data_IF_813181280929
#
_entry.id   IF_813181280929
#
_cell.length_a   1.000
_cell.length_b   1.000
_cell.length_c   1.000
_cell.angle_alpha   90.00
_cell.angle_beta   90.00
_cell.angle_gamma   90.00
#
_symmetry.space_group_name_H-M   'P 1'
#
loop_
_entity.id
_entity.type
_entity.pdbx_description
1 polymer ?
#
# COMPACT_ATOMS: atom_id res chain seq x y z
N UNK A 1 29.59 55.58 48.53
CA UNK A 1 28.90 55.69 49.14
C UNK A 1 27.25 55.44 47.87
N UNK A 2 27.10 54.53 47.68
CA UNK A 2 26.24 53.13 48.12
C UNK A 2 24.54 53.12 47.65
N UNK A 3 24.62 52.02 46.91
CA UNK A 3 23.15 51.72 46.80
C UNK A 3 22.33 51.99 45.76
N UNK A 4 21.47 51.58 45.09
CA UNK A 4 20.71 50.23 44.88
C UNK A 4 20.61 49.47 43.89
N UNK A 5 20.92 49.09 43.23
CA UNK A 5 20.16 48.00 42.19
C UNK A 5 18.72 47.61 42.82
N UNK A 6 17.75 47.89 41.63
CA UNK A 6 16.54 47.26 42.29
C UNK A 6 15.46 47.37 41.01
N UNK A 7 15.65 46.62 40.05
CA UNK A 7 14.62 46.46 38.98
C UNK A 7 14.62 45.12 37.99
N UNK A 8 15.15 43.76 38.68
CA UNK A 8 15.07 42.77 38.16
C UNK A 8 14.43 41.17 38.73
N UNK A 9 13.09 42.03 39.81
CA UNK A 9 12.89 40.96 40.48
C UNK A 9 11.46 40.49 40.22
N UNK A 10 10.88 41.58 39.51
CA UNK A 10 9.22 41.44 39.24
C UNK A 10 8.69 40.80 38.14
N UNK A 11 9.11 40.49 37.59
CA UNK A 11 9.03 39.44 36.12
C UNK A 11 9.19 38.19 36.13
N UNK A 12 10.02 37.35 37.03
CA UNK A 12 10.26 35.98 36.74
C UNK A 12 8.64 35.53 37.99
N UNK A 13 8.32 36.28 39.05
CA UNK A 13 7.37 36.06 40.20
C UNK A 13 5.65 35.62 39.24
N UNK A 14 5.56 36.49 37.82
CA UNK A 14 4.43 36.46 37.51
C UNK A 14 4.37 35.38 36.66
N UNK A 15 5.30 34.90 35.88
CA UNK A 15 6.05 33.95 34.76
C UNK A 15 5.48 32.69 35.13
N UNK A 16 5.90 32.56 36.95
CA UNK A 16 5.71 31.14 37.29
C UNK A 16 4.40 31.07 37.39
N UNK A 17 4.02 32.28 38.18
CA UNK A 17 2.22 31.90 38.58
C UNK A 17 1.53 31.87 37.08
N UNK A 18 1.81 32.20 36.21
CA UNK A 18 1.28 32.01 34.63
C UNK A 18 1.42 30.55 34.68
N UNK A 19 2.69 29.81 34.17
CA UNK A 19 2.80 28.57 34.20
C UNK A 19 2.22 27.52 35.10
N UNK A 20 1.74 28.17 36.11
CA UNK A 20 1.85 27.15 37.36
C UNK A 20 -0.43 27.17 37.12
N UNK A 21 -0.51 28.50 36.57
CA UNK A 21 -1.98 28.75 36.24
C UNK A 21 -2.29 27.67 34.98
N UNK A 22 -1.87 27.75 34.27
CA UNK A 22 -1.70 26.43 32.37
C UNK A 22 -1.47 25.24 32.94
N UNK A 23 -0.83 25.07 33.85
CA UNK A 23 -0.68 23.28 34.53
C UNK A 23 -2.05 23.18 34.91
N UNK A 24 -2.44 23.82 36.16
CA UNK A 24 -4.15 23.37 36.48
C UNK A 24 -5.14 23.57 35.38
N UNK A 25 -5.01 24.12 34.64
CA UNK A 25 -6.04 24.71 33.55
C UNK A 25 -6.18 23.03 32.90
N UNK A 26 -4.81 22.75 32.39
CA UNK A 26 -4.42 20.75 31.98
C UNK A 26 -4.62 20.11 32.41
N UNK A 27 -4.82 20.17 34.33
CA UNK A 27 -4.69 18.68 34.98
C UNK A 27 -6.38 18.97 35.12
N UNK A 28 -6.83 19.74 35.05
CA UNK A 28 -8.76 19.87 34.87
C UNK A 28 -9.18 19.77 33.81
N UNK A 29 -8.67 19.35 33.29
CA UNK A 29 -9.46 18.72 31.11
C UNK A 29 -8.85 17.41 31.54
N UNK A 30 -7.95 16.42 32.74
CA UNK A 30 -7.93 15.14 32.55
C UNK A 30 -8.55 14.62 33.25
N UNK A 31 -10.31 14.64 32.32
CA UNK A 31 -11.36 14.19 32.82
C UNK A 31 -10.54 12.41 32.37
N UNK A 32 -10.74 11.54 33.71
CA UNK A 32 -10.84 10.46 32.72
C UNK A 32 -12.22 10.11 32.53
N UNK A 33 -12.05 9.72 31.45
CA UNK A 33 -13.61 8.55 30.94
C UNK A 33 -13.02 7.69 31.17
N UNK A 34 -13.91 7.37 32.51
CA UNK A 34 -14.07 6.22 32.64
C UNK A 34 -15.02 5.04 31.30
N UNK A 35 -14.93 4.90 30.80
CA UNK A 35 -15.70 4.31 29.48
C UNK A 35 -15.93 2.84 30.35
N UNK A 36 -16.94 2.71 30.53
CA UNK A 36 -17.81 1.66 31.53
C UNK A 36 -18.09 0.81 30.34
N UNK A 37 -16.86 -0.51 30.73
CA UNK A 37 -16.52 -1.81 29.84
C UNK A 37 -18.19 -2.45 29.83
N UNK A 38 -19.02 -1.78 30.15
CA UNK A 38 -20.92 -2.38 29.91
C UNK A 38 -21.43 -2.00 28.46
N UNK A 39 -20.94 -0.99 27.66
CA UNK A 39 -21.82 -0.72 26.91
C UNK A 39 -21.27 -0.99 25.38
N UNK A 40 -20.56 -1.82 25.12
CA UNK A 40 -20.50 -2.67 23.68
C UNK A 40 -20.55 -3.54 24.03
N UNK A 41 -22.77 -3.81 24.15
CA UNK A 41 -22.89 -5.46 23.46
C UNK A 41 -23.68 -5.18 22.51
N UNK A 42 -22.50 -5.99 21.41
CA UNK A 42 -23.11 -6.25 19.92
C UNK A 42 -24.14 -7.02 20.16
N UNK A 43 -25.62 -7.08 20.13
CA UNK A 43 -26.45 -7.82 20.46
C UNK A 43 -27.67 -6.81 20.30
N UNK A 44 -27.76 -6.52 19.06
CA UNK A 44 -28.95 -5.76 18.56
C UNK A 44 -28.43 -4.98 17.25
N UNK A 45 -28.21 -5.86 16.07
CA UNK A 45 -27.98 -5.63 15.07
C UNK A 45 -29.02 -6.46 14.05
N UNK A 46 -30.08 -7.47 14.61
CA UNK A 46 -30.73 -8.47 13.74
C UNK A 46 -32.24 -7.52 13.57
N UNK A 47 -32.51 -6.39 13.13
CA UNK A 47 -33.37 -5.83 12.85
C UNK A 47 -33.47 -5.18 11.39
N UNK A 48 -32.56 -4.92 10.72
CA UNK A 48 -32.68 -4.41 9.35
C UNK A 48 -30.93 -3.95 8.58
N UNK A 49 -30.38 -5.45 8.52
CA UNK A 49 -29.31 -5.27 7.33
C UNK A 49 -29.09 -6.75 7.08
N UNK A 50 -29.64 -7.68 5.81
CA UNK A 50 -29.45 -8.23 5.41
C UNK A 50 -27.90 -8.96 5.52
N UNK A 51 -27.67 -10.03 6.23
CA UNK A 51 -26.10 -10.48 6.30
C UNK A 51 -25.39 -10.37 4.90
N UNK A 52 -25.56 -9.33 3.50
CA UNK A 52 -24.88 -9.91 2.73
C UNK A 52 -23.40 -9.86 2.39
N UNK A 53 -23.08 -11.15 2.46
CA UNK A 53 -21.82 -11.60 2.28
C UNK A 53 -21.26 -11.83 0.62
N UNK A 54 -20.86 -10.56 -0.01
CA UNK A 54 -20.38 -11.18 -1.53
C UNK A 54 -19.84 -12.11 -1.95
N UNK A 55 -20.08 -12.92 -2.93
CA UNK A 55 -19.63 -14.23 -3.21
C UNK A 55 -18.01 -13.85 -3.25
N UNK A 56 -16.93 -14.55 -3.33
CA UNK A 56 -15.81 -14.24 -3.26
C UNK A 56 -15.81 -15.05 -4.56
N UNK A 57 -14.74 -13.65 -5.65
CA UNK A 57 -14.24 -14.46 -6.78
C UNK A 57 -13.75 -15.04 -6.94
N UNK A 58 -13.40 -16.21 -7.84
CA UNK A 58 -12.99 -17.35 -8.00
C UNK A 58 -11.35 -17.04 -8.28
N UNK A 59 -10.39 -17.69 -7.52
CA UNK A 59 -8.60 -16.79 -7.81
C UNK A 59 -8.47 -17.34 -9.51
N UNK A 60 -8.22 -16.70 -9.91
CA UNK A 60 -7.50 -16.66 -11.19
C UNK A 60 -6.64 -17.86 -11.07
N UNK A 61 -7.03 -18.80 -12.24
CA UNK A 61 -5.69 -19.94 -12.38
C UNK A 61 -4.00 -19.10 -12.57
N UNK A 62 -3.06 -19.89 -12.18
CA UNK A 62 -1.37 -19.27 -12.25
C UNK A 62 -0.99 -19.30 -13.74
N UNK A 63 -1.08 -18.18 -14.86
CA UNK A 63 -0.76 -17.72 -15.87
C UNK A 63 0.93 -18.33 -15.82
N UNK A 64 0.92 -19.14 -16.89
CA UNK A 64 2.66 -19.94 -17.19
C UNK A 64 3.91 -19.01 -16.90
N UNK A 65 4.62 -19.27 -16.64
CA UNK A 65 5.59 -18.04 -16.59
C UNK A 65 6.37 -17.98 -18.08
N UNK A 66 6.48 -16.23 -18.32
CA UNK A 66 7.90 -16.52 -20.14
C UNK A 66 9.17 -16.89 -19.53
N UNK A 67 9.73 -17.37 -20.36
CA UNK A 67 11.41 -17.98 -20.45
C UNK A 67 12.18 -17.08 -19.43
N UNK A 68 12.78 -17.51 -18.54
CA UNK A 68 13.45 -16.66 -17.81
C UNK A 68 14.84 -16.19 -18.77
N UNK A 69 14.65 -14.41 -18.14
CA UNK A 69 15.79 -13.58 -19.10
C UNK A 69 17.00 -13.93 -18.82
N UNK A 70 18.11 -13.89 -19.18
CA UNK A 70 19.78 -14.09 -18.92
C UNK A 70 19.74 -13.36 -18.38
N UNK A 71 21.48 -12.93 -17.42
CA UNK A 71 22.09 -11.80 -17.02
C UNK A 71 22.65 -10.80 -18.02
N UNK A 72 23.62 -11.06 -18.62
CA UNK A 72 24.28 -10.62 -20.26
C UNK A 72 23.52 -9.82 -21.06
N UNK A 73 22.91 -10.67 -21.69
CA UNK A 73 22.30 -10.40 -23.01
C UNK A 73 20.75 -9.29 -22.50
N UNK A 74 19.65 -10.09 -21.50
CA UNK A 74 18.61 -9.62 -21.58
C UNK A 74 18.29 -8.33 -20.45
N UNK A 75 19.43 -8.82 -19.08
CA UNK A 75 19.34 -7.45 -18.10
C UNK A 75 20.74 -6.39 -18.04
N UNK A 76 21.59 -7.11 -19.28
CA UNK A 76 22.70 -5.67 -19.57
C UNK A 76 23.71 -5.86 -18.22
N UNK A 77 23.71 -7.12 -17.34
CA UNK A 77 24.04 -6.55 -16.12
C UNK A 77 25.51 -7.87 -15.92
N UNK A 78 26.06 -7.69 -14.70
CA UNK A 78 27.77 -8.26 -15.35
C UNK A 78 27.68 -10.08 -14.24
N UNK A 79 28.25 -10.81 -15.02
CA UNK A 79 28.05 -12.44 -14.26
C UNK A 79 26.94 -13.15 -15.07
N UNK A 80 26.17 -14.31 -14.14
CA UNK A 80 25.27 -14.83 -14.13
C UNK A 80 24.25 -15.24 -13.37
N UNK A 81 22.75 -15.22 -13.37
CA UNK A 81 22.04 -15.88 -12.50
C UNK A 81 22.09 -17.10 -11.67
N UNK A 82 23.36 -17.81 -12.28
CA UNK A 82 23.47 -19.57 -11.68
C UNK A 82 24.36 -18.82 -10.64
N UNK A 83 25.39 -17.93 -10.19
CA UNK A 83 26.13 -17.43 -9.97
C UNK A 83 26.35 -16.39 -8.95
N UNK A 84 26.82 -14.84 -9.90
CA UNK A 84 26.00 -13.86 -8.99
C UNK A 84 25.53 -12.79 -10.53
N UNK A 85 24.56 -12.28 -10.44
CA UNK A 85 24.07 -11.20 -11.64
C UNK A 85 23.76 -9.87 -10.70
N UNK A 86 24.70 -9.41 -11.18
CA UNK A 86 24.85 -7.50 -10.83
C UNK A 86 24.07 -6.74 -12.00
N UNK A 87 22.90 -5.92 -11.46
CA UNK A 87 22.71 -5.03 -12.09
C UNK A 87 23.21 -3.22 -12.23
N UNK A 88 23.46 -2.55 -13.43
CA UNK A 88 24.17 -1.73 -12.98
C UNK A 88 23.34 -0.77 -13.90
N UNK A 89 22.61 -1.21 -14.67
CA UNK A 89 22.19 -0.31 -15.45
C UNK A 89 19.97 -0.95 -15.42
N UNK A 90 20.03 0.68 -15.64
CA UNK A 90 18.61 0.71 -15.70
C UNK A 90 17.78 -0.07 -16.78
N UNK A 91 16.35 -0.65 -16.26
CA UNK A 91 15.69 -1.61 -17.01
C UNK A 91 14.56 -1.22 -17.28
N UNK A 92 13.80 -0.91 -18.45
CA UNK A 92 12.12 -0.47 -18.55
C UNK A 92 11.78 -1.66 -19.94
N UNK A 93 10.55 -2.52 -18.91
CA UNK A 93 10.11 -3.34 -19.81
C UNK A 93 8.98 -3.12 -20.20
N UNK A 94 7.98 -3.75 -20.95
CA UNK A 94 6.91 -3.70 -21.42
C UNK A 94 6.12 -4.46 -21.55
N UNK A 95 6.57 -5.98 -21.06
CA UNK A 95 5.84 -7.34 -21.30
C UNK A 95 5.88 -8.04 -19.39
N UNK A 96 5.44 -8.70 -19.12
CA UNK A 96 5.73 -9.68 -17.76
C UNK A 96 6.88 -10.02 -18.11
N UNK A 97 8.30 -10.32 -17.42
CA UNK A 97 9.57 -10.65 -17.45
C UNK A 97 8.99 -11.94 -15.98
N UNK A 98 10.25 -12.53 -16.41
CA UNK A 98 10.34 -13.56 -15.25
C UNK A 98 12.00 -13.90 -15.28
N UNK A 99 12.70 -13.91 -14.02
CA UNK A 99 14.38 -14.33 -13.99
C UNK A 99 14.24 -15.11 -12.99
N UNK A 100 14.89 -16.02 -13.39
CA UNK A 100 15.17 -17.46 -12.81
C UNK A 100 16.34 -17.67 -12.37
N UNK A 101 17.28 -18.02 -11.47
CA UNK A 101 18.53 -17.99 -11.12
C UNK A 101 18.85 -19.29 -10.11
N UNK A 102 19.98 -20.10 -10.11
CA UNK A 102 20.33 -20.94 -8.62
C UNK A 102 21.57 -20.00 -8.27
N UNK A 103 21.89 -18.71 -8.35
CA UNK A 103 23.07 -17.62 -7.64
C UNK A 103 22.34 -16.45 -7.17
N UNK A 104 23.18 -15.62 -7.04
CA UNK A 104 22.51 -14.28 -6.42
C UNK A 104 22.13 -13.23 -7.33
N UNK A 105 21.06 -12.06 -7.26
CA UNK A 105 20.50 -11.03 -7.81
C UNK A 105 20.98 -9.88 -7.15
N UNK A 106 21.66 -9.12 -7.51
CA UNK A 106 22.80 -8.00 -6.77
C UNK A 106 21.91 -6.73 -7.90
N UNK A 107 20.38 -5.66 -7.58
CA UNK A 107 20.37 -4.32 -8.12
C UNK A 107 21.41 -3.50 -7.41
N UNK A 108 22.26 -3.31 -8.11
CA UNK A 108 22.95 -2.09 -7.62
C UNK A 108 22.31 -0.54 -7.16
N UNK A 109 22.90 -0.19 -6.56
CA UNK A 109 22.72 1.70 -6.23
C UNK A 109 22.38 2.08 -7.38
N UNK A 110 20.84 2.95 -6.96
CA UNK A 110 20.70 3.99 -8.11
C UNK A 110 20.01 3.46 -9.29
N UNK A 111 19.97 1.62 -9.35
CA UNK A 111 19.22 1.19 -10.28
C UNK A 111 17.88 1.00 -10.30
N UNK A 112 17.10 1.14 -11.58
CA UNK A 112 15.33 1.36 -11.91
C UNK A 112 15.38 0.00 -12.47
N UNK A 113 14.49 -1.24 -12.06
CA UNK A 113 13.87 -2.42 -12.89
C UNK A 113 12.06 -1.64 -13.06
N UNK A 114 11.80 -1.21 -14.13
CA UNK A 114 10.25 -1.15 -14.46
C UNK A 114 9.52 -1.34 -15.49
N UNK A 115 8.11 -1.87 -15.65
CA UNK A 115 7.28 -2.18 -15.62
C UNK A 115 6.10 -1.75 -15.95
N UNK A 116 6.25 -0.55 -16.70
CA UNK A 116 5.17 0.53 -16.52
C UNK A 116 3.51 0.36 -16.72
N UNK A 117 3.34 -0.97 -17.35
CA UNK A 117 2.20 -0.96 -18.04
C UNK A 117 1.08 -1.81 -16.91
N UNK A 118 -0.02 -0.95 -16.97
CA UNK A 118 -0.56 -1.67 -15.39
C UNK A 118 -0.98 -3.22 -16.02
N UNK A 119 -0.55 -3.57 -14.47
CA UNK A 119 -0.84 -5.03 -14.27
C UNK A 119 0.19 -5.85 -14.86
N UNK A 120 1.27 -5.44 -15.20
CA UNK A 120 2.50 -5.90 -15.69
C UNK A 120 3.45 -6.83 -14.31
N UNK A 121 3.92 -7.70 -14.93
CA UNK A 121 4.48 -8.69 -13.78
C UNK A 121 5.60 -8.99 -14.12
N UNK A 122 6.83 -8.28 -13.07
CA UNK A 122 7.88 -8.59 -12.52
C UNK A 122 8.09 -10.16 -11.85
N UNK A 123 8.32 -11.50 -12.20
CA UNK A 123 8.36 -12.15 -11.14
C UNK A 123 10.23 -12.76 -10.81
N UNK A 124 10.37 -12.57 -9.86
CA UNK A 124 12.28 -13.55 -9.16
C UNK A 124 12.23 -14.37 -8.63
N UNK A 125 12.77 -15.15 -9.05
CA UNK A 125 12.75 -16.55 -8.73
C UNK A 125 14.16 -17.27 -8.47
N UNK A 126 15.11 -16.62 -7.42
CA UNK A 126 16.49 -16.97 -7.30
C UNK A 126 16.89 -17.81 -6.18
N UNK A 127 17.42 -18.84 -6.07
CA UNK A 127 18.09 -19.82 -5.55
C UNK A 127 18.83 -19.75 -3.92
N UNK A 128 19.28 -18.20 -4.10
CA UNK A 128 20.38 -17.61 -3.02
C UNK A 128 19.67 -16.09 -2.91
N UNK A 129 20.63 -15.32 -2.76
CA UNK A 129 20.34 -13.98 -2.56
C UNK A 129 19.89 -13.00 -3.15
N UNK A 130 19.10 -12.22 -2.63
CA UNK A 130 18.23 -10.68 -3.54
C UNK A 130 19.12 -9.49 -2.71
N UNK A 131 19.12 -8.79 -3.42
CA UNK A 131 19.65 -7.50 -3.24
C UNK A 131 19.31 -6.59 -3.89
N UNK A 132 18.24 -5.13 -3.52
CA UNK A 132 17.65 -3.93 -3.69
C UNK A 132 18.68 -2.89 -3.20
N UNK A 133 20.03 -2.29 -4.01
CA UNK A 133 20.67 -1.39 -3.56
C UNK A 133 20.50 0.05 -2.97
N UNK A 134 21.25 0.50 -2.27
CA UNK A 134 20.85 2.05 -2.09
C UNK A 134 20.19 3.32 -2.96
N UNK A 135 19.03 3.72 -2.99
CA UNK A 135 18.12 4.37 -3.69
C UNK A 135 17.60 3.40 -4.92
N UNK A 136 17.81 2.24 -4.83
CA UNK A 136 17.35 1.50 -6.18
C UNK A 136 15.88 0.93 -6.07
N UNK A 137 15.39 1.06 -7.27
CA UNK A 137 13.85 1.08 -7.47
C UNK A 137 13.30 -0.41 -8.46
N UNK A 138 12.31 -0.96 -8.07
CA UNK A 138 11.33 -1.80 -8.63
C UNK A 138 10.15 -1.21 -9.27
N UNK A 139 9.58 -0.60 -10.34
CA UNK A 139 8.00 -0.48 -10.67
C UNK A 139 7.59 -1.22 -11.33
N UNK A 140 6.25 -1.85 -10.80
CA UNK A 140 5.72 -2.59 -11.62
C UNK A 140 4.47 -2.89 -11.10
N UNK A 141 3.37 -3.86 -11.84
CA UNK A 141 1.97 -3.57 -11.28
C UNK A 141 1.66 -4.76 -10.80
N UNK A 142 2.44 -5.83 -10.72
CA UNK A 142 2.89 -6.92 -10.10
C UNK A 142 4.69 -7.67 -9.67
N UNK A 143 4.62 -7.51 -8.52
CA UNK A 143 6.03 -7.89 -8.17
C UNK A 143 6.12 -9.57 -7.23
N UNK A 144 6.89 -10.33 -8.03
CA UNK A 144 6.93 -11.40 -7.27
C UNK A 144 8.10 -12.25 -6.57
N UNK A 145 8.98 -12.19 -5.24
CA UNK A 145 10.26 -12.52 -5.36
C UNK A 145 10.47 -13.71 -4.83
N UNK A 146 10.46 -14.44 -4.76
CA UNK A 146 10.81 -15.76 -4.37
C UNK A 146 12.63 -15.97 -4.35
N UNK A 147 13.15 -15.94 -2.95
CA UNK A 147 14.67 -15.85 -3.03
C UNK A 147 14.82 -17.12 -1.70
N UNK A 148 16.25 -17.12 -1.22
CA UNK A 148 16.31 -17.52 0.02
C UNK A 148 16.53 -16.36 1.32
N UNK A 149 17.48 -15.26 0.52
CA UNK A 149 17.38 -14.00 1.58
C UNK A 149 17.08 -12.92 0.81
N UNK A 150 16.24 -12.14 1.31
CA UNK A 150 16.45 -10.86 0.43
C UNK A 150 16.83 -9.32 1.46
N UNK A 151 17.36 -8.68 0.76
CA UNK A 151 17.57 -7.36 1.74
C UNK A 151 17.29 -5.91 0.56
N UNK A 152 16.67 -5.26 1.13
CA UNK A 152 16.20 -3.99 0.50
C UNK A 152 17.14 -2.77 1.32
N UNK A 153 18.14 -2.16 0.76
CA UNK A 153 18.72 -1.06 1.48
C UNK A 153 18.10 0.13 1.34
N UNK A 154 18.66 1.06 2.25
CA UNK A 154 18.06 2.31 2.63
C UNK A 154 17.79 3.11 1.02
N UNK A 155 17.06 4.02 1.25
CA UNK A 155 16.18 4.49 0.16
C UNK A 155 15.77 3.46 -1.19
N UNK A 156 16.25 2.55 -0.69
CA UNK A 156 15.37 1.53 -1.80
C UNK A 156 14.01 1.50 -2.06
N UNK A 157 13.08 1.02 -3.09
CA UNK A 157 11.71 1.03 -3.00
C UNK A 157 11.38 -0.62 -3.71
N UNK A 158 10.10 -0.83 -3.53
CA UNK A 158 9.24 -1.91 -4.10
C UNK A 158 8.01 -1.23 -4.54
N UNK A 159 7.54 -0.48 -5.78
CA UNK A 159 6.47 0.38 -5.72
C UNK A 159 5.58 -0.36 -6.90
N UNK A 160 4.32 -0.65 -6.48
CA UNK A 160 3.66 -1.21 -7.50
C UNK A 160 2.06 0.17 -7.66
N UNK A 161 2.07 1.30 -6.87
CA UNK A 161 1.32 2.09 -7.03
C UNK A 161 0.89 2.67 -8.32
N UNK A 162 -0.87 2.67 -8.31
CA UNK A 162 -1.28 3.10 -9.38
C UNK A 162 -1.25 1.71 -10.61
N UNK A 163 -0.49 1.00 -10.40
CA UNK A 163 0.22 -0.06 -11.68
C UNK A 163 -1.15 -1.39 -11.18
N UNK A 164 -2.08 -0.94 -10.78
CA UNK A 164 -3.14 -2.52 -11.02
C UNK A 164 -3.50 -2.74 -11.96
N UNK A 165 -3.36 -4.10 -12.09
CA UNK A 165 -4.49 -5.08 -13.63
C UNK A 165 -5.62 -5.04 -13.08
N UNK A 166 -6.97 -5.69 -13.85
CA UNK A 166 -7.61 -5.47 -13.50
C UNK A 166 -8.22 -6.61 -12.25
N UNK A 167 -9.03 -5.76 -11.13
CA UNK A 167 -9.48 -5.98 -9.56
C UNK A 167 -10.54 -6.96 -10.07
N UNK A 168 -10.71 -7.84 -8.88
CA UNK A 168 -11.19 -8.74 -9.23
C UNK A 168 -12.98 -8.34 -9.64
N UNK A 169 -13.79 -9.14 -10.14
CA UNK A 169 -14.96 -8.87 -10.47
C UNK A 169 -16.25 -8.09 -9.67
N UNK A 170 -16.63 -7.18 -9.81
CA UNK A 170 -17.88 -6.34 -8.93
C UNK A 170 -16.62 -5.40 -7.66
N UNK A 171 -15.69 -5.29 -8.39
CA UNK A 171 -15.04 -4.39 -7.42
C UNK A 171 -14.97 -2.97 -7.36
N UNK A 172 -14.90 -2.42 -8.74
CA UNK A 172 -15.83 -1.06 -9.17
C UNK A 172 -16.80 -1.05 -8.72
N UNK A 173 -16.87 -0.43 -7.57
CA UNK A 173 -18.02 0.09 -7.13
C UNK A 173 -19.21 0.34 -8.55
N UNK A 174 -20.25 0.24 -7.97
CA UNK A 174 -21.75 0.48 -9.44
C UNK A 174 -22.15 1.43 -9.07
N UNK A 175 -21.15 3.04 -9.53
CA UNK A 175 -21.82 4.03 -8.80
C UNK A 175 -23.48 4.16 -9.86
N UNK A 176 -24.15 4.57 -8.94
CA UNK A 176 -25.75 4.84 -9.09
C UNK A 176 -25.50 6.55 -9.81
N UNK A 177 -25.91 6.55 -11.30
CA UNK A 177 -25.78 8.04 -11.76
C UNK A 177 -24.24 8.52 -11.71
N UNK A 178 -24.34 9.73 -11.69
CA UNK A 178 -23.04 10.82 -11.92
C UNK A 178 -22.12 10.36 -10.66
N UNK A 179 -21.68 9.25 -9.87
CA UNK A 179 -21.69 9.62 -8.42
C UNK A 179 -20.63 8.58 -7.89
N UNK A 180 -19.35 8.99 -7.91
CA UNK A 180 -18.41 8.04 -7.90
C UNK A 180 -18.15 7.01 -6.94
N UNK A 181 -17.53 6.13 -7.34
CA UNK A 181 -17.70 4.73 -6.38
C UNK A 181 -16.55 3.36 -6.69
N UNK A 182 -15.88 3.33 -5.48
CA UNK A 182 -14.86 1.93 -5.87
C UNK A 182 -14.78 0.87 -4.29
N UNK A 183 -14.56 -0.26 -4.50
CA UNK A 183 -14.70 -0.88 -3.52
C UNK A 183 -13.30 -1.34 -2.96
N UNK A 184 -13.26 -1.95 -1.55
CA UNK A 184 -12.39 -2.01 -0.93
C UNK A 184 -12.07 -3.87 -0.66
N UNK A 185 -10.69 -4.01 -0.82
CA UNK A 185 -10.24 -5.39 0.03
C UNK A 185 -10.52 -5.27 1.15
N UNK A 186 -11.37 -6.19 2.05
CA UNK A 186 -11.52 -6.27 3.51
C UNK A 186 -12.42 -4.98 3.55
N UNK A 187 -13.38 -4.53 3.17
CA UNK A 187 -13.99 -3.13 3.57
C UNK A 187 -14.96 -2.27 2.36
N UNK A 188 -15.32 -1.86 3.05
CA UNK A 188 -16.16 -0.86 1.53
C UNK A 188 -15.74 -0.11 1.26
N UNK A 189 -15.47 0.28 0.02
CA UNK A 189 -14.65 1.62 -0.74
C UNK A 189 -15.95 2.56 -0.32
N UNK A 190 -14.93 3.82 -0.71
CA UNK A 190 -15.13 5.08 -0.66
C UNK A 190 -16.48 5.43 -1.56
N UNK A 191 -17.57 6.55 -1.33
CA UNK A 191 -18.12 6.96 -2.05
C UNK A 191 -17.63 8.68 -2.01
N UNK A 192 -17.96 8.90 -3.54
CA UNK A 192 -18.03 10.46 -3.25
C UNK A 192 -19.14 10.91 -4.00
N UNK A 193 -20.34 11.71 -3.11
CA UNK A 193 -21.08 12.83 -2.77
C UNK A 193 -21.26 13.76 -3.31
N UNK A 194 -21.89 13.91 -4.80
CA UNK A 194 -21.58 15.20 -5.09
C UNK A 194 -22.92 16.27 -5.36
N UNK A 195 -24.00 15.23 -4.92
CA UNK A 195 -25.38 15.98 -4.72
C UNK A 195 -25.26 16.11 -3.56
N UNK A 196 -26.07 17.41 -2.72
CA UNK A 196 -25.57 17.67 -1.52
C UNK A 196 -27.45 17.70 -1.13
N UNK A 197 -28.42 16.94 -1.72
CA UNK A 197 -29.64 16.36 -1.50
C UNK A 197 -29.53 14.98 -0.72
N UNK A 198 -28.19 14.15 -0.91
CA UNK A 198 -28.69 12.95 -0.48
C UNK A 198 -27.40 12.87 0.57
N UNK A 199 -27.81 12.32 1.80
CA UNK A 199 -26.97 12.17 2.91
C UNK A 199 -25.02 10.63 2.82
N UNK A 200 -24.76 10.75 3.51
CA UNK A 200 -23.94 10.08 3.26
C UNK A 200 -24.40 8.42 3.57
N UNK A 201 -24.81 8.13 4.43
CA UNK A 201 -26.21 6.96 4.43
C UNK A 201 -26.61 6.56 3.69
N UNK A 202 -27.02 7.27 2.50
CA UNK A 202 -27.95 6.93 1.16
C UNK A 202 -26.79 6.95 -0.11
N UNK A 203 -25.60 7.04 -0.43
CA UNK A 203 -24.43 7.07 -0.68
C UNK A 203 -23.94 6.01 -0.69
N UNK A 204 -23.15 4.58 -0.73
CA UNK A 204 -22.31 3.35 -0.42
C UNK A 204 -21.38 3.48 -1.75
N UNK A 205 -20.35 3.77 -1.20
CA UNK A 205 -18.80 2.99 -2.19
C UNK A 205 -19.24 1.05 -2.59
N UNK A 206 -18.22 1.01 -3.36
CA UNK A 206 -18.35 -0.10 -3.51
C UNK A 206 -18.27 -1.37 -2.81
N UNK A 207 -18.73 -2.56 -3.60
CA UNK A 207 -18.57 -3.80 -2.67
C UNK A 207 -17.11 -4.18 -2.10
N UNK A 208 -17.14 -4.96 -0.99
CA UNK A 208 -15.76 -5.55 -0.13
C UNK A 208 -16.05 -6.59 -1.15
N UNK A 209 -14.66 -6.28 -1.29
CA UNK A 209 -14.01 -8.12 -1.56
C UNK A 209 -12.83 -8.58 -1.06
N UNK A 210 -12.50 -10.24 -1.33
CA UNK A 210 -11.71 -10.69 -0.77
C UNK A 210 -11.74 -10.87 1.06
N UNK A 211 -12.78 -10.26 1.66
CA UNK A 211 -13.36 -10.83 2.97
C UNK A 211 -12.78 -12.28 3.08
N UNK A 212 -13.12 -13.14 2.47
CA UNK A 212 -13.08 -14.36 3.18
C UNK A 212 -11.39 -15.00 2.64
N UNK A 213 -10.73 -14.48 2.00
CA UNK A 213 -9.12 -14.39 1.98
C UNK A 213 -8.26 -13.07 2.68
N UNK A 214 -8.87 -12.64 3.40
CA UNK A 214 -7.57 -11.43 4.33
C UNK A 214 -6.51 -11.78 4.91
N UNK A 215 -6.86 -13.26 5.19
CA UNK A 215 -5.42 -14.04 5.65
C UNK A 215 -4.10 -14.11 4.52
N UNK A 216 -4.67 -13.73 3.23
CA UNK A 216 -4.15 -14.45 2.02
C UNK A 216 -4.65 -13.36 1.01
N UNK A 217 -4.21 -11.96 1.50
CA UNK A 217 -4.41 -11.08 0.07
C UNK A 217 -3.49 -11.17 -0.82
N UNK A 218 -4.33 -11.21 -2.46
CA UNK A 218 -3.79 -11.24 -3.38
C UNK A 218 -4.84 -10.93 -4.40
N UNK A 219 -5.28 -9.45 -4.19
CA UNK A 219 -6.04 -9.11 -5.31
C UNK A 219 -5.20 -7.47 -5.53
N UNK A 220 -5.49 -7.17 -6.64
CA UNK A 220 -5.34 -5.74 -7.38
C UNK A 220 -6.44 -4.52 -6.60
N UNK A 221 -6.43 -3.57 -6.72
CA UNK A 221 -6.91 -2.61 -6.18
C UNK A 221 -7.70 -1.94 -7.12
N UNK A 222 -8.98 -1.66 -6.59
CA UNK A 222 -9.96 -1.13 -7.60
C UNK A 222 -9.77 0.40 -8.20
N UNK A 223 -9.80 0.85 -9.40
CA UNK A 223 -9.49 2.13 -10.05
C UNK A 223 -10.06 3.27 -9.35
N UNK A 224 -11.15 2.93 -8.55
CA UNK A 224 -12.25 3.88 -8.29
C UNK A 224 -13.33 3.93 -9.23
N UNK A 225 -14.50 4.98 -9.46
CA UNK A 225 -15.33 4.99 -10.20
C UNK A 225 -15.34 6.49 -10.55
N UNK A 226 -15.84 7.14 -11.93
CA UNK A 226 -16.26 8.39 -12.15
C UNK A 226 -17.92 8.61 -12.59
N UNK A 227 -17.65 9.86 -12.32
CA UNK A 227 -19.07 10.36 -12.80
C UNK A 227 -19.62 10.31 -13.99
N UNK A 228 -18.57 10.69 -14.68
CA UNK A 228 -18.52 11.22 -15.97
C UNK A 228 -19.10 9.71 -16.89
N UNK A 229 -19.89 9.41 -17.19
CA UNK A 229 -19.85 8.63 -18.83
C UNK A 229 -19.67 8.35 -20.07
N UNK A 230 -18.61 9.41 -20.32
CA UNK A 230 -17.75 9.65 -21.64
C UNK A 230 -16.37 9.34 -20.83
N UNK A 231 -15.81 9.35 -19.70
CA UNK A 231 -14.47 9.44 -18.93
C UNK A 231 -14.36 8.74 -18.26
N UNK A 232 -13.03 8.08 -17.70
CA UNK A 232 -12.71 7.02 -17.11
C UNK A 232 -11.84 8.26 -15.91
N UNK A 233 -12.22 8.40 -15.00
CA UNK A 233 -11.44 9.47 -14.29
C UNK A 233 -10.81 8.53 -12.87
N UNK A 234 -10.86 7.24 -13.06
CA UNK A 234 -10.61 6.75 -11.88
C UNK A 234 -8.60 7.10 -11.37
N UNK A 235 -8.72 7.32 -10.00
CA UNK A 235 -7.28 6.83 -9.82
C UNK A 235 -6.20 6.09 -10.02
N UNK A 236 -6.89 5.16 -10.46
CA UNK A 236 -6.16 3.77 -10.52
C UNK A 236 -5.84 2.95 -9.12
N UNK A 237 -5.92 1.29 -9.60
CA UNK A 237 -5.69 0.82 -7.96
C UNK A 237 -4.07 0.46 -7.94
N UNK A 238 -3.87 0.22 -7.04
CA UNK A 238 -2.77 -0.81 -6.20
C UNK A 238 -2.60 -1.74 -6.62
N UNK A 239 -0.89 -2.12 -7.27
CA UNK A 239 -0.36 -3.67 -7.76
C UNK A 239 -0.94 -4.64 -6.62
N UNK A 240 0.33 -5.86 -7.01
CA UNK A 240 0.36 -6.82 -6.16
C UNK A 240 2.24 -7.48 -5.82
N UNK A 241 2.34 -7.40 -4.36
CA UNK A 241 3.21 -7.66 -3.95
C UNK A 241 3.48 -8.92 -3.10
N UNK A 242 4.31 -10.09 -3.78
CA UNK A 242 4.32 -10.81 -3.40
C UNK A 242 5.83 -11.61 -3.43
N UNK A 243 6.03 -11.96 -1.50
CA UNK A 243 7.87 -12.05 -1.30
C UNK A 243 7.30 -13.63 -0.45
N UNK A 244 8.53 -14.23 -0.92
CA UNK A 244 8.10 -15.62 -0.18
C UNK A 244 10.29 -15.83 0.21
N UNK A 245 10.25 -15.33 1.25
CA UNK A 245 11.77 -15.64 1.86
C UNK A 245 11.94 -16.91 2.64
N UNK A 246 13.29 -17.56 2.58
CA UNK A 246 13.18 -18.86 2.96
C UNK A 246 14.00 -18.84 4.26
N UNK A 247 14.85 -17.71 3.99
CA UNK A 247 16.10 -17.44 5.08
C UNK A 247 15.58 -16.36 5.65
N UNK A 248 16.30 -14.90 5.56
CA UNK A 248 15.82 -13.72 6.65
C UNK A 248 15.60 -13.15 5.31
N UNK A 249 14.30 -11.71 5.62
CA UNK A 249 13.94 -10.62 5.01
C UNK A 249 14.60 -9.72 5.75
N UNK A 250 15.34 -8.41 5.37
CA UNK A 250 15.75 -7.25 5.73
C UNK A 250 14.95 -5.70 5.32
N UNK A 251 14.58 -5.47 5.58
CA UNK A 251 13.68 -4.54 4.98
C UNK A 251 14.10 -2.85 5.56
N UNK A 252 15.38 -2.17 5.41
CA UNK A 252 15.80 -0.83 5.12
C UNK A 252 14.92 -0.14 3.94
N UNK A 253 14.25 -0.13 3.47
CA UNK A 253 13.58 0.18 2.23
C UNK A 253 12.07 0.28 2.55
N UNK A 254 11.23 0.52 1.40
CA UNK A 254 9.86 0.70 1.13
C UNK A 254 9.33 -0.23 0.05
N UNK A 255 7.98 -0.67 0.76
CA UNK A 255 7.03 -1.45 -0.21
C UNK A 255 5.57 -1.34 -0.15
N UNK A 256 5.09 -0.21 -1.34
CA UNK A 256 4.39 0.08 -1.37
C UNK A 256 3.23 -0.05 -2.30
N UNK A 257 2.17 -0.31 -2.42
CA UNK A 257 0.91 -0.44 -3.41
C UNK A 257 -0.29 0.39 -3.21
N UNK A 258 -0.19 1.30 -3.59
CA UNK A 258 -1.17 2.54 -2.95
C UNK A 258 -2.39 2.46 -4.77
N UNK A 259 -2.92 2.81 -4.01
CA UNK A 259 -4.13 3.68 -5.29
C UNK A 259 -3.60 4.75 -5.84
N UNK A 260 -4.17 5.60 -6.42
CA UNK A 260 -4.15 7.04 -6.70
C UNK A 260 -5.44 7.63 -6.99
N UNK A 261 -4.98 8.97 -7.16
CA UNK A 261 -6.55 10.02 -6.46
C UNK A 261 -6.89 10.45 -8.24
N UNK A 262 -8.30 9.91 -8.00
CA UNK A 262 -8.79 10.60 -9.27
C UNK A 262 -9.43 12.02 -9.29
N UNK A 263 -9.05 12.51 -8.82
CA UNK A 263 -9.30 14.19 -8.58
C UNK A 263 -10.54 14.42 -8.06
N UNK A 264 -11.11 15.41 -8.87
CA UNK A 264 -12.52 15.83 -8.41
C UNK A 264 -13.63 15.60 -9.11
N UNK A 265 -13.36 14.97 -10.40
CA UNK A 265 -14.25 14.36 -11.35
C UNK A 265 -14.69 12.93 -11.39
N UNK A 266 -13.37 12.03 -10.27
CA UNK A 266 -13.45 10.46 -10.03
C UNK A 266 -13.23 9.82 -8.61
N UNK A 267 -13.35 8.80 -8.23
CA UNK A 267 -12.91 8.14 -7.11
C UNK A 267 -11.77 7.94 -7.19
N UNK A 268 -11.24 8.07 -5.75
CA UNK A 268 -9.86 7.41 -5.39
C UNK A 268 -9.77 6.13 -5.71
N UNK A 269 -8.51 5.46 -6.41
CA UNK A 269 -8.05 4.15 -6.36
C UNK A 269 -7.72 3.50 -5.05
N UNK A 270 -8.22 2.30 -4.98
CA UNK A 270 -7.92 1.49 -3.40
C UNK A 270 -6.44 0.98 -4.04
N UNK A 271 -5.66 0.53 -2.70
CA UNK A 271 -4.42 -0.10 -2.34
C UNK A 271 -4.96 -1.37 -2.82
N UNK A 272 -3.56 -1.86 -3.42
CA UNK A 272 -3.12 -3.25 -3.53
C UNK A 272 -3.19 -4.20 -2.39
N UNK A 273 -2.51 -5.65 -2.65
CA UNK A 273 -2.13 -6.12 -1.46
C UNK A 273 -0.89 -6.17 -1.76
N UNK A 274 -0.07 -6.99 -0.24
CA UNK A 274 1.01 -6.80 -0.21
C UNK A 274 0.98 -8.47 1.25
N UNK A 275 1.46 -8.99 0.40
CA UNK A 275 1.83 -10.50 0.82
C UNK A 275 3.17 -10.84 0.96
N UNK A 276 3.99 -11.08 2.60
CA UNK A 276 5.37 -11.45 2.86
C UNK A 276 5.51 -13.08 4.13
N UNK A 277 6.07 -13.59 3.25
CA UNK A 277 6.28 -14.89 3.88
C UNK A 277 7.68 -14.94 4.36
N UNK A 278 8.28 -14.63 5.20
CA UNK A 278 9.60 -14.79 6.10
C UNK A 278 9.72 -15.81 6.91
N UNK A 279 10.80 -16.43 7.09
CA UNK A 279 11.47 -17.05 8.74
C UNK A 279 11.88 -15.88 9.54
N UNK A 280 10.81 -16.12 11.23
CA UNK A 280 10.64 -15.29 12.05
C UNK A 280 12.32 -16.24 12.65
N UNK A 281 13.12 -14.97 12.77
CA UNK A 281 14.41 -14.67 13.26
C UNK A 281 14.51 -14.53 14.92
#
# INVERSE_FOLDING_TARGET
MARDSLQVVVSLSMFHKFILLINLIFYSQIGFIYGSKEDFSILNFNLFGQDYTPPTPPLPPPSPHPPSLSCEEDLKGIGSLNTTCQLNTNLQFENDVYIGGKGNLDILPCVSISCLVPGCRISINISRDFSLGQNSSILAGTFILRAFNASLVDGSSINTTVLAGNPPAQTSGTPQGIDGAGGGHGGRGACCLTDNQKHQEDVWGGDTYGWSMLDKPWSYGSKGGTTSRETDYGGGGGGRIKMVIKGFLDVNGTVLAEGGDGGFEGGGGSGGSIKIAAHKM
#
